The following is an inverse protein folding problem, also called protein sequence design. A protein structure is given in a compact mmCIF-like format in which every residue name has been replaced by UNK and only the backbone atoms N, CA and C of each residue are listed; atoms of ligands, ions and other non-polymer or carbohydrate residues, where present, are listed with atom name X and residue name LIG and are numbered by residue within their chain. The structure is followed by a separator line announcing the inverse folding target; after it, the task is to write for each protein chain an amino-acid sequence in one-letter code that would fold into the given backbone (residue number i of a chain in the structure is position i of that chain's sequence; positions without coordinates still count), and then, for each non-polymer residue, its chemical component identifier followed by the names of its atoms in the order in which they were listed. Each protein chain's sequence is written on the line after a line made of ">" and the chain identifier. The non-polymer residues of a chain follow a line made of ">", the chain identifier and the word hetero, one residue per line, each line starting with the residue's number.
data_IF_208630238866
#
_entry.id   IF_208630238866
#
_cell.length_a   1.000
_cell.length_b   1.000
_cell.length_c   1.000
_cell.angle_alpha   90.00
_cell.angle_beta   90.00
_cell.angle_gamma   90.00
#
_symmetry.space_group_name_H-M   'P 1'
#
loop_
_entity.id
_entity.type
_entity.pdbx_description
1 polymer ?
#
# COMPACT_ATOMS: atom_id res chain seq x y z
N UNK A 1 26.53 -6.98 68.12
CA UNK A 1 25.89 -6.36 66.80
C UNK A 1 24.99 -7.42 66.04
N UNK A 2 24.15 -8.49 66.76
CA UNK A 2 23.55 -9.44 65.17
C UNK A 2 22.09 -9.75 65.48
N UNK A 3 21.63 -9.02 65.68
CA UNK A 3 19.77 -8.82 65.99
C UNK A 3 18.84 -7.34 65.19
N UNK A 4 19.03 -7.40 64.59
CA UNK A 4 18.19 -6.43 63.90
C UNK A 4 18.18 -6.58 62.59
N UNK A 5 17.97 -7.67 61.81
CA UNK A 5 17.87 -7.88 60.19
C UNK A 5 16.65 -8.93 60.07
N UNK A 6 16.10 -9.11 61.08
CA UNK A 6 15.24 -10.50 60.85
C UNK A 6 13.46 -10.09 60.66
N UNK A 7 13.63 -8.87 60.84
CA UNK A 7 11.66 -8.31 61.04
C UNK A 7 11.34 -7.75 59.72
N UNK A 8 11.97 -7.95 58.73
CA UNK A 8 11.36 -6.97 57.62
C UNK A 8 10.91 -8.34 56.25
N UNK A 9 10.81 -9.85 56.71
CA UNK A 9 10.68 -10.29 55.62
C UNK A 9 9.34 -11.04 55.67
N UNK A 10 8.64 -10.84 56.14
CA UNK A 10 6.97 -11.68 57.09
C UNK A 10 6.24 -10.49 56.43
N UNK A 11 6.41 -9.29 56.27
CA UNK A 11 5.26 -8.27 55.61
C UNK A 11 4.52 -8.20 54.34
N UNK A 12 6.06 -8.63 52.95
CA UNK A 12 5.59 -8.68 51.64
C UNK A 12 4.70 -10.07 51.47
N UNK A 13 4.83 -11.19 51.87
CA UNK A 13 3.82 -11.49 51.38
C UNK A 13 2.27 -11.84 51.81
N UNK A 14 2.40 -10.66 52.70
CA UNK A 14 0.83 -10.89 53.53
C UNK A 14 0.02 -9.63 52.54
N UNK A 15 1.01 -8.90 52.54
CA UNK A 15 0.25 -7.53 51.86
C UNK A 15 0.27 -8.18 50.44
N UNK A 16 1.01 -8.84 49.54
CA UNK A 16 0.23 -9.68 48.38
C UNK A 16 -0.75 -10.45 48.21
N UNK A 17 -0.85 -11.21 49.18
CA UNK A 17 -2.38 -12.03 49.64
C UNK A 17 -3.29 -10.82 49.45
N UNK A 18 -3.17 -9.67 50.60
CA UNK A 18 -4.52 -9.44 50.09
C UNK A 18 -4.90 -8.31 49.53
N UNK A 19 -3.79 -8.03 48.51
CA UNK A 19 -3.98 -7.62 47.22
C UNK A 19 -4.73 -8.09 46.26
N UNK A 20 -4.41 -9.39 46.24
CA UNK A 20 -5.14 -10.75 45.44
C UNK A 20 -6.37 -10.89 45.82
N UNK A 21 -6.98 -11.08 47.00
CA UNK A 21 -7.99 -11.26 48.05
C UNK A 21 -8.52 -10.02 47.36
N UNK A 22 -8.39 -9.32 47.49
CA UNK A 22 -9.09 -7.60 46.93
C UNK A 22 -9.68 -7.76 45.81
N UNK A 23 -8.81 -8.03 44.79
CA UNK A 23 -8.59 -7.89 42.95
C UNK A 23 -10.14 -9.36 43.27
N UNK A 24 -9.49 -10.45 43.96
CA UNK A 24 -10.25 -11.26 43.37
C UNK A 24 -12.41 -11.10 43.70
N UNK A 25 -12.19 -10.45 44.85
CA UNK A 25 -13.27 -9.93 45.27
C UNK A 25 -13.83 -8.56 44.62
N UNK A 26 -13.42 -7.65 44.01
CA UNK A 26 -13.43 -7.01 43.11
C UNK A 26 -14.23 -7.87 41.70
N UNK A 27 -13.53 -8.56 41.24
CA UNK A 27 -14.01 -9.71 40.09
C UNK A 27 -15.29 -10.47 40.34
N UNK A 28 -15.66 -11.11 41.27
CA UNK A 28 -16.85 -11.82 41.65
C UNK A 28 -17.94 -10.61 41.75
N UNK A 29 -18.53 -9.54 41.93
CA UNK A 29 -19.09 -8.60 42.30
C UNK A 29 -20.09 -8.42 40.34
N UNK A 30 -19.45 -8.32 39.87
CA UNK A 30 -19.67 -8.41 38.12
C UNK A 30 -19.97 -9.41 37.71
N UNK A 31 -21.09 -10.16 38.15
CA UNK A 31 -21.53 -11.08 37.35
C UNK A 31 -23.46 -11.19 35.84
N UNK A 32 -23.33 -10.86 35.41
CA UNK A 32 -23.90 -11.19 34.67
C UNK A 32 -25.59 -11.42 35.01
N UNK A 33 -26.74 -10.06 35.18
CA UNK A 33 -27.99 -10.10 35.74
C UNK A 33 -28.44 -10.89 34.03
N UNK A 34 -29.05 -12.11 34.55
CA UNK A 34 -29.48 -13.42 33.27
C UNK A 34 -31.19 -12.12 33.15
N UNK A 35 -31.31 -11.34 32.17
CA UNK A 35 -32.23 -10.96 31.50
C UNK A 35 -33.23 -11.92 30.56
N UNK A 36 -34.18 -12.66 31.52
CA UNK A 36 -35.60 -13.39 30.71
C UNK A 36 -35.91 -12.76 29.63
N UNK A 37 -35.55 -12.50 28.27
CA UNK A 37 -36.09 -12.24 26.83
C UNK A 37 -36.93 -12.82 26.45
N UNK A 38 -38.42 -13.03 26.20
CA UNK A 38 -39.29 -13.90 25.59
C UNK A 38 -38.66 -13.91 24.35
N UNK A 39 -38.37 -15.24 23.90
CA UNK A 39 -38.47 -15.74 21.78
C UNK A 39 -39.90 -16.01 21.82
N UNK A 40 -40.14 -14.77 21.00
CA UNK A 40 -40.92 -14.71 19.26
C UNK A 40 -40.36 -15.31 18.69
N UNK A 41 -41.40 -15.96 17.80
CA UNK A 41 -40.60 -17.11 17.24
C UNK A 41 -40.94 -15.92 15.84
N UNK A 42 -39.47 -16.21 15.14
CA UNK A 42 -39.22 -15.43 14.09
C UNK A 42 -39.51 -16.05 12.97
N UNK A 43 -39.93 -15.69 11.99
CA UNK A 43 -40.76 -16.73 10.40
C UNK A 43 -39.43 -17.08 10.24
N UNK A 44 -39.61 -18.00 9.29
CA UNK A 44 -39.33 -18.72 8.90
C UNK A 44 -38.87 -18.46 7.29
N UNK A 45 -37.50 -18.06 7.01
CA UNK A 45 -37.28 -18.35 5.90
C UNK A 45 -37.27 -18.88 4.25
N UNK A 46 -37.93 -18.46 3.78
CA UNK A 46 -38.10 -19.37 2.82
C UNK A 46 -36.77 -20.34 2.09
N UNK A 47 -37.03 -21.38 1.62
CA UNK A 47 -35.52 -22.05 0.88
C UNK A 47 -35.81 -21.57 -0.46
N UNK A 48 -34.51 -22.03 -0.86
CA UNK A 48 -34.40 -21.55 -2.08
C UNK A 48 -34.34 -20.79 -3.26
N UNK A 49 -33.15 -19.71 -2.92
CA UNK A 49 -32.87 -19.09 -4.01
C UNK A 49 -32.10 -19.33 -4.62
N UNK A 50 -32.47 -19.72 -5.77
CA UNK A 50 -31.27 -19.83 -7.34
C UNK A 50 -30.66 -18.63 -7.70
N UNK A 51 -29.27 -18.98 -7.66
CA UNK A 51 -28.06 -17.94 -7.66
C UNK A 51 -29.11 -17.07 -9.17
N UNK A 52 -28.99 -15.87 -8.56
CA UNK A 52 -29.75 -14.99 -9.75
C UNK A 52 -28.42 -14.45 -10.46
N UNK A 53 -28.49 -15.30 -11.62
CA UNK A 53 -27.97 -14.94 -12.91
C UNK A 53 -27.64 -13.34 -13.03
N UNK A 54 -26.39 -13.21 -12.00
CA UNK A 54 -25.82 -11.65 -13.09
C UNK A 54 -26.09 -11.54 -14.65
N UNK A 55 -26.47 -10.04 -14.73
CA UNK A 55 -26.75 -9.98 -16.16
C UNK A 55 -24.74 -9.78 -17.00
N UNK A 56 -24.86 -10.86 -17.54
CA UNK A 56 -23.41 -10.83 -18.22
C UNK A 56 -23.79 -9.54 -19.29
N UNK A 57 -23.76 -8.46 -18.74
CA UNK A 57 -23.43 -6.80 -19.22
C UNK A 57 -22.22 -7.19 -20.33
N UNK A 58 -22.88 -7.33 -21.68
CA UNK A 58 -22.19 -7.73 -22.67
C UNK A 58 -21.24 -6.04 -23.00
N UNK A 59 -20.72 -5.63 -22.04
CA UNK A 59 -19.89 -4.12 -22.52
C UNK A 59 -19.37 -4.68 -23.69
N UNK A 60 -18.63 -4.62 -24.63
CA UNK A 60 -18.22 -4.55 -25.45
C UNK A 60 -16.62 -3.12 -25.24
N UNK A 61 -15.93 -3.70 -24.71
CA UNK A 61 -15.05 -2.37 -24.41
C UNK A 61 -14.50 -1.69 -26.16
N UNK A 62 -14.79 -0.58 -26.09
CA UNK A 62 -14.71 0.15 -27.01
C UNK A 62 -13.61 1.00 -26.69
N UNK A 63 -11.88 1.16 -27.16
CA UNK A 63 -10.97 1.39 -26.75
C UNK A 63 -11.46 2.93 -27.00
N UNK A 64 -11.05 4.01 -26.07
CA UNK A 64 -11.26 5.63 -26.83
C UNK A 64 -10.47 5.24 -27.48
N UNK A 65 -11.12 6.07 -28.64
CA UNK A 65 -10.30 7.13 -29.92
C UNK A 65 -8.98 7.40 -29.55
N UNK A 66 -8.08 7.58 -30.40
CA UNK A 66 -6.68 8.23 -30.05
C UNK A 66 -6.78 9.72 -29.44
N UNK A 67 -6.44 9.47 -28.25
CA UNK A 67 -6.72 11.09 -27.52
C UNK A 67 -5.22 11.36 -27.90
N UNK A 68 -5.52 12.89 -28.14
CA UNK A 68 -4.24 14.24 -28.55
C UNK A 68 -3.87 13.84 -27.39
N UNK A 69 -2.52 13.39 -26.78
CA UNK A 69 -2.18 13.87 -25.59
C UNK A 69 -1.22 15.21 -25.22
N UNK A 70 -1.76 15.73 -24.45
CA UNK A 70 -1.51 17.31 -23.97
C UNK A 70 -0.07 16.88 -23.66
N UNK A 71 0.91 18.05 -23.93
CA UNK A 71 1.92 17.87 -23.72
C UNK A 71 1.94 18.91 -21.92
N UNK A 72 1.79 17.89 -21.03
CA UNK A 72 2.08 18.10 -19.25
C UNK A 72 3.42 17.52 -18.93
N UNK A 73 3.79 18.97 -18.47
CA UNK A 73 4.96 18.92 -17.65
C UNK A 73 4.88 18.27 -16.46
N UNK A 74 5.98 17.60 -16.01
CA UNK A 74 6.12 15.91 -15.08
C UNK A 74 7.28 16.04 -14.20
N UNK A 75 6.65 16.29 -12.71
CA UNK A 75 8.01 16.33 -12.12
C UNK A 75 7.81 14.74 -11.30
N UNK A 76 9.05 14.08 -11.55
CA UNK A 76 9.41 12.87 -10.88
C UNK A 76 10.11 12.82 -9.07
N UNK A 77 9.29 12.93 -8.87
CA UNK A 77 9.87 12.88 -6.98
C UNK A 77 10.15 11.66 -6.62
N UNK A 78 11.56 11.50 -5.98
CA UNK A 78 12.23 10.39 -5.46
C UNK A 78 12.55 10.78 -4.11
N UNK A 79 12.73 9.97 -2.84
CA UNK A 79 12.77 9.76 -1.60
C UNK A 79 14.25 8.77 -1.65
N UNK A 80 15.19 8.94 -1.55
CA UNK A 80 16.59 7.96 -1.50
C UNK A 80 17.25 8.14 0.07
N UNK A 81 18.01 6.96 -0.04
CA UNK A 81 19.09 6.93 0.87
C UNK A 81 20.38 7.50 -0.14
N UNK A 82 21.70 8.08 0.75
CA UNK A 82 22.69 7.87 -0.05
C UNK A 82 23.05 6.66 -0.91
N UNK A 83 22.74 5.86 -0.16
CA UNK A 83 23.50 4.28 -0.75
C UNK A 83 22.92 3.61 -1.71
N UNK A 84 21.17 4.42 -2.04
CA UNK A 84 20.59 3.85 -2.95
C UNK A 84 21.17 4.18 -4.43
N UNK A 85 20.50 3.11 -5.28
CA UNK A 85 21.15 4.05 -6.85
C UNK A 85 20.13 4.31 -7.50
N UNK A 86 19.92 5.45 -8.05
CA UNK A 86 19.25 5.65 -9.02
C UNK A 86 19.80 6.55 -10.45
N UNK A 87 20.44 5.99 -10.94
CA UNK A 87 20.86 6.10 -12.23
C UNK A 87 19.70 6.45 -13.20
N UNK A 88 18.77 4.96 -13.19
CA UNK A 88 17.84 5.23 -14.03
C UNK A 88 16.90 6.10 -13.70
N UNK A 89 16.78 7.58 -13.18
CA UNK A 89 16.32 8.63 -12.78
C UNK A 89 16.88 9.47 -14.10
N UNK A 90 18.06 9.59 -14.16
CA UNK A 90 19.01 10.56 -14.99
C UNK A 90 18.51 10.11 -16.73
N UNK A 91 18.18 9.09 -16.76
CA UNK A 91 17.96 8.71 -18.57
C UNK A 91 16.26 9.15 -18.86
N UNK A 92 15.86 9.13 -17.78
CA UNK A 92 14.44 9.76 -17.81
C UNK A 92 14.18 11.07 -19.05
N UNK A 93 14.86 11.83 -18.83
CA UNK A 93 14.53 13.64 -19.38
C UNK A 93 15.27 13.85 -20.67
N UNK A 94 16.27 12.63 -20.88
CA UNK A 94 16.68 12.28 -22.33
C UNK A 94 15.65 11.79 -23.22
N UNK A 95 14.66 11.22 -23.10
CA UNK A 95 13.78 10.98 -23.61
C UNK A 95 12.19 11.64 -23.60
N UNK A 96 11.64 12.42 -22.94
CA UNK A 96 10.67 13.63 -22.64
C UNK A 96 11.02 14.75 -21.93
N UNK A 97 11.02 15.62 -22.83
CA UNK A 97 11.49 16.94 -22.56
C UNK A 97 10.34 17.98 -21.44
N UNK A 98 9.20 17.59 -21.17
CA UNK A 98 8.35 17.75 -20.28
C UNK A 98 8.55 16.79 -18.78
N UNK A 99 9.35 16.17 -18.88
CA UNK A 99 9.72 15.39 -17.43
C UNK A 99 10.86 16.07 -16.88
N UNK A 100 10.35 15.97 -15.61
CA UNK A 100 12.01 16.61 -14.66
C UNK A 100 11.90 16.13 -13.37
N UNK A 101 12.91 15.78 -12.60
CA UNK A 101 13.42 14.80 -11.57
C UNK A 101 13.65 15.83 -10.44
N UNK A 102 13.44 15.72 -9.32
CA UNK A 102 13.37 16.49 -8.08
C UNK A 102 13.95 14.90 -7.07
N UNK A 103 15.10 14.48 -7.00
CA UNK A 103 15.56 13.40 -5.93
C UNK A 103 16.17 14.25 -4.71
N UNK A 104 15.77 13.44 -3.51
CA UNK A 104 15.73 13.48 -2.35
C UNK A 104 16.47 12.54 -1.44
N UNK A 105 18.00 13.38 -1.37
CA UNK A 105 18.92 12.40 0.01
C UNK A 105 18.54 12.73 1.05
N UNK A 106 18.14 11.76 1.71
CA UNK A 106 17.15 12.10 3.05
C UNK A 106 18.14 11.86 4.26
N UNK A 107 19.35 10.98 4.10
CA UNK A 107 20.51 11.18 4.90
C UNK A 107 21.43 11.31 4.48
N UNK A 108 21.95 12.23 3.77
CA UNK A 108 23.03 13.37 3.47
C UNK A 108 23.28 14.35 4.11
N UNK A 109 24.37 14.70 5.12
CA UNK A 109 24.43 16.10 5.71
C UNK A 109 25.04 17.01 4.57
N UNK A 110 25.06 16.81 3.11
CA UNK A 110 25.85 17.64 2.63
C UNK A 110 24.60 18.63 1.83
N UNK A 111 24.59 19.62 1.62
CA UNK A 111 24.19 20.62 1.43
C UNK A 111 23.69 20.34 -0.32
N UNK A 112 22.31 20.00 -0.70
CA UNK A 112 21.79 19.57 -1.73
C UNK A 112 20.62 20.68 -2.17
N UNK A 113 20.12 20.46 -3.40
CA UNK A 113 19.27 21.42 -4.26
C UNK A 113 17.84 20.66 -3.32
N UNK A 114 18.00 19.26 -3.01
CA UNK A 114 16.18 19.27 -2.13
C UNK A 114 17.14 18.37 -1.43
N UNK A 115 16.33 19.25 0.03
CA UNK A 115 16.69 18.70 1.79
C UNK A 115 15.26 18.47 2.05
N UNK A 116 15.12 17.88 3.09
CA UNK A 116 13.63 17.28 4.10
C UNK A 116 14.85 18.01 5.41
N UNK A 117 13.28 18.18 6.44
CA UNK A 117 13.58 18.78 7.89
C UNK A 117 14.54 17.59 8.45
N UNK A 118 14.27 16.67 8.04
CA UNK A 118 14.61 15.15 8.88
C UNK A 118 13.93 14.02 8.44
N UNK A 119 14.87 13.34 8.66
CA UNK A 119 14.84 11.99 7.46
C UNK A 119 13.36 10.99 8.47
N UNK A 120 12.15 11.15 8.25
CA UNK A 120 11.36 10.53 9.53
C UNK A 120 10.09 9.77 8.31
N UNK A 121 9.31 8.92 9.02
CA UNK A 121 8.25 8.88 7.75
C UNK A 121 8.68 8.11 6.41
N UNK A 122 9.79 7.28 6.53
CA UNK A 122 9.89 7.09 4.84
C UNK A 122 10.02 8.52 3.62
N UNK A 123 9.35 8.03 2.73
CA UNK A 123 9.52 8.74 1.68
C UNK A 123 8.08 10.08 2.20
N UNK A 124 7.37 10.11 2.94
CA UNK A 124 6.35 10.91 3.13
C UNK A 124 6.92 12.20 3.64
N UNK A 125 8.03 12.18 4.36
CA UNK A 125 8.37 14.00 4.70
C UNK A 125 9.47 14.15 3.37
N UNK A 126 9.68 13.35 2.37
CA UNK A 126 9.72 13.86 1.36
C UNK A 126 9.01 14.58 0.24
N UNK A 127 7.58 13.53 0.21
CA UNK A 127 6.26 14.29 -0.57
C UNK A 127 6.22 15.45 -0.38
N UNK A 128 5.85 15.39 1.17
CA UNK A 128 5.36 16.25 1.64
C UNK A 128 5.90 17.89 1.88
N UNK A 129 7.12 17.83 1.72
CA UNK A 129 8.50 18.67 1.17
C UNK A 129 8.34 19.10 0.26
N UNK A 130 8.57 18.43 -0.65
CA UNK A 130 8.17 18.66 -2.32
C UNK A 130 6.45 19.10 -2.52
N UNK A 131 5.48 19.36 -1.70
CA UNK A 131 4.15 19.68 -2.08
C UNK A 131 4.55 21.51 -1.58
N UNK A 132 5.07 21.25 -0.50
CA UNK A 132 4.86 22.67 0.18
C UNK A 132 6.10 23.75 -0.05
N UNK A 133 7.05 22.70 -1.00
CA UNK A 133 8.02 23.98 -1.62
C UNK A 133 7.65 24.62 -2.54
N UNK A 134 7.35 23.41 -3.53
CA UNK A 134 6.77 24.05 -4.63
C UNK A 134 5.20 24.02 -5.02
N UNK A 135 4.46 24.23 -3.83
CA UNK A 135 3.17 24.44 -3.84
C UNK A 135 2.40 25.72 -5.33
N UNK A 136 3.55 26.52 -5.33
CA UNK A 136 2.95 27.88 -6.45
C UNK A 136 3.63 27.46 -7.53
N UNK A 137 4.25 26.34 -7.69
CA UNK A 137 5.56 26.25 -9.10
C UNK A 137 4.95 24.89 -9.55
N UNK A 138 4.27 24.55 -9.04
CA UNK A 138 4.19 22.68 -9.41
C UNK A 138 4.05 22.79 -11.09
N UNK A 139 4.28 21.13 -11.74
CA UNK A 139 4.24 21.05 -13.00
C UNK A 139 2.84 20.60 -12.94
N UNK A 140 2.67 20.16 -13.81
CA UNK A 140 1.13 19.88 -14.14
C UNK A 140 0.52 18.59 -13.54
N UNK A 141 1.66 17.96 -13.40
CA UNK A 141 1.52 16.40 -12.71
C UNK A 141 2.81 16.39 -11.79
N UNK A 142 2.59 15.86 -10.63
CA UNK A 142 3.75 15.27 -9.76
C UNK A 142 3.78 13.87 -9.31
N UNK A 143 5.01 13.22 -9.96
CA UNK A 143 4.39 11.95 -10.01
C UNK A 143 5.51 11.02 -8.85
N UNK A 144 5.43 10.72 -7.72
CA UNK A 144 5.63 10.54 -6.17
C UNK A 144 6.14 8.92 -6.37
N UNK A 145 6.94 8.54 -6.40
CA UNK A 145 7.36 6.90 -6.41
C UNK A 145 9.06 6.60 -5.48
N UNK A 146 9.14 5.43 -5.54
CA UNK A 146 10.61 4.89 -4.38
C UNK A 146 11.35 5.09 -5.78
N UNK A 147 12.81 5.05 -4.82
CA UNK A 147 14.08 5.07 -5.43
C UNK A 147 14.33 3.82 -6.05
N UNK A 148 14.21 2.37 -6.04
CA UNK A 148 14.28 1.01 -6.43
C UNK A 148 13.82 1.05 -8.01
N UNK A 149 14.30 1.06 -9.10
CA UNK A 149 14.11 0.91 -10.37
C UNK A 149 13.84 -0.78 -10.66
N UNK A 150 13.81 -1.75 -9.92
CA UNK A 150 12.88 -2.76 -10.51
C UNK A 150 12.36 -3.13 -8.99
N UNK A 151 11.03 -3.32 -8.92
CA UNK A 151 10.92 -3.63 -7.27
C UNK A 151 9.27 -4.66 -7.30
N UNK A 152 8.77 -4.98 -6.52
CA UNK A 152 7.75 -5.91 -6.42
C UNK A 152 6.61 -4.86 -6.34
N UNK A 153 6.73 -3.60 -5.70
CA UNK A 153 5.54 -2.56 -6.03
C UNK A 153 4.97 -1.92 -7.10
N UNK A 154 5.78 -2.47 -7.92
CA UNK A 154 5.51 -1.91 -9.23
C UNK A 154 4.53 -2.57 -10.53
N UNK A 155 4.20 -2.43 -10.94
CA UNK A 155 3.12 -3.06 -12.07
C UNK A 155 3.77 -4.17 -13.42
N UNK A 156 3.73 -5.88 -13.01
CA UNK A 156 3.82 -6.72 -13.66
C UNK A 156 4.08 -6.44 -15.45
N UNK A 157 3.12 -6.32 -15.86
CA UNK A 157 2.87 -5.90 -17.24
C UNK A 157 3.90 -4.68 -17.90
N UNK A 158 4.66 -3.66 -16.56
CA UNK A 158 5.64 -3.20 -16.97
C UNK A 158 7.20 -4.07 -16.28
N UNK A 159 7.59 -5.06 -16.20
CA UNK A 159 8.54 -5.94 -15.97
C UNK A 159 9.09 -5.23 -14.31
N UNK A 160 7.88 -5.26 -13.69
CA UNK A 160 8.39 -4.38 -12.04
C UNK A 160 9.30 -2.81 -12.04
N UNK A 161 9.65 -2.61 -13.53
CA UNK A 161 10.08 -1.37 -13.63
C UNK A 161 9.99 0.01 -13.75
N UNK A 162 10.45 1.13 -12.58
CA UNK A 162 9.74 2.21 -12.47
C UNK A 162 10.20 2.68 -13.61
N UNK A 163 11.28 2.67 -14.49
CA UNK A 163 11.86 3.62 -15.58
C UNK A 163 10.51 3.48 -16.33
N UNK A 164 10.19 2.36 -17.08
CA UNK A 164 9.30 1.58 -18.09
C UNK A 164 7.35 2.12 -17.34
N UNK A 165 7.63 2.72 -15.78
CA UNK A 165 6.21 3.13 -15.41
C UNK A 165 6.20 4.44 -15.99
N UNK A 166 7.23 5.12 -15.47
CA UNK A 166 7.02 6.93 -16.25
C UNK A 166 6.76 6.77 -17.15
N UNK A 167 7.70 6.81 -17.84
CA UNK A 167 7.33 6.32 -19.71
C UNK A 167 6.34 5.83 -20.56
N UNK A 168 5.70 5.10 -19.62
CA UNK A 168 4.30 4.88 -20.54
C UNK A 168 3.23 5.50 -19.46
N UNK A 169 3.08 6.40 -18.58
CA UNK A 169 2.43 6.71 -17.49
C UNK A 169 1.84 8.14 -18.82
N UNK A 170 0.78 7.93 -18.83
CA UNK A 170 -0.40 8.81 -19.70
C UNK A 170 -0.88 9.50 -18.77
N UNK A 171 -0.42 11.08 -19.21
CA UNK A 171 -0.90 12.40 -18.20
C UNK A 171 -2.54 12.75 -18.53
N UNK A 172 -3.07 12.86 -19.63
CA UNK A 172 -4.46 12.83 -19.65
C UNK A 172 -5.33 11.84 -18.98
N UNK A 173 -4.79 10.97 -18.48
CA UNK A 173 -5.40 10.13 -17.72
C UNK A 173 -5.29 10.64 -15.97
N UNK A 174 -4.23 11.06 -15.99
CA UNK A 174 -4.13 11.47 -14.66
C UNK A 174 -4.96 13.48 -14.71
N UNK A 175 -4.69 13.93 -15.46
CA UNK A 175 -5.23 15.22 -15.32
C UNK A 175 -7.10 15.48 -15.92
N UNK A 176 -7.50 14.47 -16.54
CA UNK A 176 -8.81 13.65 -16.16
C UNK A 176 -9.20 13.19 -14.25
N UNK A 177 -8.59 12.57 -13.92
CA UNK A 177 -9.05 12.12 -12.56
C UNK A 177 -8.64 12.46 -11.52
N UNK A 178 -7.32 13.41 -11.78
CA UNK A 178 -6.45 14.29 -10.91
C UNK A 178 -5.23 13.50 -9.98
N UNK A 179 -5.70 12.13 -9.76
CA UNK A 179 -5.00 11.43 -8.62
C UNK A 179 -5.18 9.84 -9.36
N UNK A 180 -4.02 8.81 -9.34
CA UNK A 180 -3.68 7.94 -9.69
C UNK A 180 -2.55 6.45 -9.04
N UNK A 181 -3.47 5.87 -8.25
CA UNK A 181 -2.37 5.05 -7.50
C UNK A 181 -1.35 4.05 -8.48
N UNK A 182 0.17 4.53 -8.65
CA UNK A 182 0.76 4.17 -9.69
C UNK A 182 0.82 2.41 -10.27
N UNK A 183 0.58 1.86 -8.95
CA UNK A 183 -0.03 0.39 -9.29
C UNK A 183 -0.98 0.04 -9.60
N UNK A 184 -1.71 -1.00 -10.41
CA UNK A 184 -2.88 -0.97 -11.48
C UNK A 184 -3.06 -2.79 -10.34
N UNK A 185 -2.46 -3.61 -10.10
CA UNK A 185 -2.79 -4.54 -9.15
C UNK A 185 -3.29 -4.57 -8.29
N UNK A 186 -4.58 -4.87 -7.70
CA UNK A 186 -5.34 -4.82 -6.59
C UNK A 186 -4.59 -5.19 -5.46
N UNK A 187 -4.13 -6.25 -5.31
CA UNK A 187 -3.55 -7.31 -4.37
C UNK A 187 -2.04 -7.04 -3.71
N UNK A 188 -1.16 -6.47 -2.82
CA UNK A 188 -2.47 -6.72 -1.31
C UNK A 188 -3.18 -4.86 -1.74
N UNK A 189 -4.14 -4.79 -0.92
CA UNK A 189 -4.76 -3.77 -0.61
C UNK A 189 -6.27 -3.32 -1.20
N UNK A 190 -7.07 -3.96 -1.61
CA UNK A 190 -7.71 -3.88 -2.18
C UNK A 190 -8.98 -5.43 -2.23
N UNK A 191 -9.91 -6.03 -2.21
CA UNK A 191 -10.95 -4.38 -1.78
C UNK A 191 -11.09 -4.10 -0.42
N UNK A 192 -10.35 -4.93 0.42
CA UNK A 192 -10.82 -4.89 2.01
C UNK A 192 -9.38 -5.17 2.35
N UNK A 193 -8.65 -3.80 3.25
CA UNK A 193 -7.37 -3.98 3.39
C UNK A 193 -7.29 -3.97 5.19
N UNK A 194 -7.43 -2.43 5.61
CA UNK A 194 -7.39 -2.06 7.12
C UNK A 194 -8.49 -1.51 7.76
N UNK A 195 -9.14 -1.81 8.25
CA UNK A 195 -10.01 -1.72 9.40
C UNK A 195 -9.27 -0.59 10.90
N UNK A 196 -9.19 0.56 10.74
CA UNK A 196 -8.86 1.25 11.86
C UNK A 196 -9.43 1.64 13.05
N UNK A 197 -10.77 0.93 13.02
CA UNK A 197 -11.08 0.65 14.95
C UNK A 197 -10.79 -0.75 15.50
N UNK A 198 -10.59 -1.73 14.95
CA UNK A 198 -10.11 -3.14 15.35
C UNK A 198 -9.82 -2.97 16.99
N UNK A 199 -10.81 -3.46 17.63
CA UNK A 199 -10.30 -3.89 18.91
C UNK A 199 -9.20 -4.26 19.15
N UNK A 200 -8.55 -4.26 20.15
CA UNK A 200 -6.98 -4.33 20.76
C UNK A 200 -7.27 -5.95 20.85
N UNK A 201 -8.34 -6.59 20.77
CA UNK A 201 -8.31 -8.16 21.03
C UNK A 201 -8.67 -9.11 19.71
N UNK A 202 -8.41 -8.09 18.46
CA UNK A 202 -8.47 -9.53 17.59
C UNK A 202 -7.30 -9.71 16.78
N UNK A 203 -7.19 -11.04 16.40
CA UNK A 203 -6.17 -11.40 15.98
C UNK A 203 -5.37 -10.74 14.44
N UNK A 204 -6.42 -9.61 13.90
CA UNK A 204 -5.80 -8.63 12.65
C UNK A 204 -4.94 -7.52 13.42
N UNK A 205 -4.70 -6.96 14.83
CA UNK A 205 -3.90 -6.49 15.70
C UNK A 205 -2.58 -6.95 15.17
N UNK A 206 -2.74 -8.20 15.46
CA UNK A 206 -1.47 -8.44 15.41
C UNK A 206 -0.57 -9.26 13.53
N UNK A 207 -1.09 -8.94 12.81
CA UNK A 207 -0.77 -9.03 11.57
C UNK A 207 -1.13 -7.97 10.58
N UNK A 208 -1.66 -6.54 11.07
CA UNK A 208 -1.83 -5.22 10.52
C UNK A 208 -1.77 -4.33 11.89
N UNK A 209 -0.71 -4.18 12.76
CA UNK A 209 -0.28 -2.88 13.88
C UNK A 209 -0.97 -1.52 13.46
N UNK A 210 -0.86 -1.06 12.16
CA UNK A 210 -1.18 -0.02 11.45
C UNK A 210 -2.25 0.32 11.63
N UNK A 211 -3.29 -0.82 11.75
CA UNK A 211 -5.05 -0.33 11.79
C UNK A 211 -5.14 0.54 13.31
N UNK A 212 -4.50 0.37 14.65
CA UNK A 212 -4.76 0.75 15.71
C UNK A 212 -4.57 2.16 15.91
N UNK A 213 -3.33 2.27 15.47
CA UNK A 213 -2.47 3.44 14.77
C UNK A 213 -2.77 4.81 13.97
N UNK A 214 -3.59 4.02 12.81
CA UNK A 214 -4.40 4.94 11.67
C UNK A 214 -5.47 5.40 12.56
N UNK A 215 -5.99 4.98 13.24
CA UNK A 215 -7.82 5.24 13.79
C UNK A 215 -7.22 6.53 14.71
N UNK A 216 -5.74 7.01 15.52
CA UNK A 216 -5.27 7.57 17.22
C UNK A 216 -5.02 9.00 15.52
N UNK A 217 -3.78 8.63 15.23
CA UNK A 217 -3.60 9.46 13.62
C UNK A 217 -4.66 10.18 13.25
N UNK A 218 -5.51 9.77 12.38
CA UNK A 218 -6.71 10.39 12.07
C UNK A 218 -6.92 11.60 12.62
N UNK A 219 -7.57 11.76 14.16
CA UNK A 219 -8.08 12.87 14.57
C UNK A 219 -7.29 13.96 14.77
N UNK A 220 -6.08 13.33 15.01
CA UNK A 220 -4.74 14.50 14.73
C UNK A 220 -4.27 14.86 12.98
N UNK A 221 -4.80 14.33 12.59
CA UNK A 221 -4.88 14.65 10.61
C UNK A 221 -5.91 15.27 9.90
N UNK A 222 -6.90 14.81 10.38
CA UNK A 222 -8.26 15.49 9.67
C UNK A 222 -9.26 15.87 10.96
N UNK A 223 -9.56 16.63 11.99
CA UNK A 223 -10.19 16.83 13.35
C UNK A 223 -11.25 17.21 12.68
N UNK A 224 -11.86 16.27 13.40
CA UNK A 224 -13.85 17.04 12.82
C UNK A 224 -14.35 15.90 11.53
N UNK A 225 -13.20 15.31 10.95
CA UNK A 225 -13.76 14.24 10.40
C UNK A 225 -13.95 12.44 10.64
N UNK A 226 -14.93 12.04 10.46
CA UNK A 226 -15.57 10.75 10.91
C UNK A 226 -14.08 9.34 10.54
N UNK A 227 -13.41 8.39 11.26
CA UNK A 227 -12.42 8.16 10.75
C UNK A 227 -13.63 6.73 10.04
N UNK A 228 -13.11 6.51 8.20
CA UNK A 228 -13.77 5.47 8.05
C UNK A 228 -13.47 4.25 8.47
N UNK A 229 -14.19 3.26 8.63
CA UNK A 229 -14.17 2.05 8.74
C UNK A 229 -13.75 0.79 7.86
N UNK A 230 -12.95 1.18 6.81
CA UNK A 230 -11.97 0.69 6.16
C UNK A 230 -11.44 1.44 5.03
N UNK A 231 -10.00 1.35 5.09
CA UNK A 231 -9.41 2.13 4.09
C UNK A 231 -8.49 1.16 2.96
N UNK A 232 -8.51 1.32 1.63
CA UNK A 232 -8.42 0.27 0.44
C UNK A 232 -7.96 1.42 -0.64
N UNK A 233 -6.55 0.50 -1.04
CA UNK A 233 -6.35 1.44 -2.22
C UNK A 233 -4.78 -0.08 -2.67
N UNK A 234 -4.44 0.21 -3.69
CA UNK A 234 -3.74 -0.62 -4.04
C UNK A 234 -2.31 0.11 -3.93
N UNK A 235 -1.35 -1.02 -3.02
CA UNK A 235 -0.07 -0.79 -1.63
C UNK A 235 0.22 0.16 -2.25
N UNK A 236 1.61 0.90 -1.89
CA UNK A 236 2.89 1.09 -1.59
C UNK A 236 3.32 2.40 -1.79
N UNK A 237 2.31 3.06 -1.57
CA UNK A 237 2.53 5.05 -1.31
C UNK A 237 3.02 5.50 -2.57
N UNK A 238 2.81 4.74 -4.02
CA UNK A 238 3.44 5.05 -5.52
C UNK A 238 2.08 5.81 -6.08
N UNK A 239 2.54 7.10 -6.31
CA UNK A 239 0.89 7.42 -7.18
C UNK A 239 1.43 8.88 -8.00
N UNK A 240 0.36 9.44 -8.82
CA UNK A 240 0.56 10.53 -9.62
C UNK A 240 -0.39 11.06 -9.32
N UNK A 241 -0.44 12.48 -9.11
CA UNK A 241 -1.32 13.74 -8.92
C UNK A 241 -1.31 15.31 -9.69
N UNK A 242 -2.71 15.66 -9.97
CA UNK A 242 -2.30 16.78 -11.15
C UNK A 242 -1.87 17.83 -10.01
N UNK A 243 -1.40 18.79 -10.01
CA UNK A 243 -1.69 20.46 -9.61
C UNK A 243 -2.69 20.67 -9.46
N UNK A 244 -3.59 20.67 -9.77
CA UNK A 244 -4.79 21.12 -9.51
C UNK A 244 -5.72 20.49 -8.56
N UNK A 245 -5.41 19.20 -8.74
CA UNK A 245 -5.95 18.29 -7.31
C UNK A 245 -4.93 18.39 -6.06
N UNK A 246 -3.72 19.05 -6.00
CA UNK A 246 -3.09 19.37 -4.71
C UNK A 246 -3.73 20.54 -4.61
N UNK A 247 -3.45 21.18 -5.19
CA UNK A 247 -4.33 22.83 -4.76
C UNK A 247 -5.44 22.75 -4.46
N UNK A 248 -6.45 21.80 -4.38
CA UNK A 248 -7.71 22.02 -3.80
C UNK A 248 -7.32 21.84 -2.17
N UNK A 249 -6.24 21.65 -1.69
CA UNK A 249 -6.15 21.62 -0.25
C UNK A 249 -4.80 22.69 -0.14
N UNK A 250 -5.05 23.52 0.86
CA UNK A 250 -4.66 24.87 0.82
C UNK A 250 -3.16 24.81 1.84
N UNK A 251 -1.82 25.13 1.25
CA UNK A 251 -0.35 24.95 1.79
C UNK A 251 -0.34 24.63 3.01
N UNK A 252 -0.78 25.35 4.06
CA UNK A 252 -0.79 25.52 5.38
C UNK A 252 -0.74 24.16 5.69
N UNK A 253 -1.95 23.50 5.02
CA UNK A 253 -2.31 22.14 5.97
C UNK A 253 -1.55 20.98 5.47
N UNK A 254 -0.77 21.10 4.53
CA UNK A 254 0.91 20.21 4.09
C UNK A 254 1.71 20.31 5.10
N UNK A 255 1.73 21.98 5.18
CA UNK A 255 2.82 22.28 6.62
C UNK A 255 2.64 21.56 7.90
N UNK A 256 1.01 21.27 8.40
CA UNK A 256 -0.02 20.75 9.46
C UNK A 256 0.49 19.45 9.41
N UNK A 257 0.70 18.80 8.18
CA UNK A 257 0.88 17.25 7.94
C UNK A 257 2.42 17.32 8.37
N UNK A 258 2.76 17.68 7.87
CA UNK A 258 4.55 17.67 8.19
C UNK A 258 5.03 18.09 9.33
N UNK A 259 4.17 19.05 10.27
CA UNK A 259 4.64 18.91 11.02
C UNK A 259 4.32 18.28 12.41
N UNK A 260 2.74 17.75 12.05
CA UNK A 260 2.32 16.24 12.44
C UNK A 260 3.23 15.09 12.10
N UNK A 261 4.13 14.86 11.71
CA UNK A 261 4.86 14.08 11.39
C UNK A 261 6.35 13.85 11.83
N UNK A 262 6.65 14.98 12.20
CA UNK A 262 7.68 15.99 12.79
C UNK A 262 7.43 15.42 14.26
N UNK A 263 6.22 15.75 14.95
CA UNK A 263 5.87 15.62 16.17
C UNK A 263 5.63 14.63 17.24
N UNK A 264 5.28 13.36 15.73
CA UNK A 264 4.21 12.13 16.28
C UNK A 264 5.42 11.30 17.27
N UNK A 265 5.25 10.81 17.96
CA UNK A 265 6.24 10.18 18.91
C UNK A 265 5.88 8.29 18.46
N UNK A 266 5.62 8.25 17.02
CA UNK A 266 5.20 6.84 16.00
C UNK A 266 6.86 7.04 15.76
N UNK A 267 7.40 5.71 15.66
CA UNK A 267 8.57 5.70 14.79
C UNK A 267 8.36 5.42 13.24
N UNK A 268 9.80 5.59 12.62
CA UNK A 268 9.43 5.76 11.15
C UNK A 268 8.53 4.95 10.36
N UNK A 269 8.65 3.78 10.57
CA UNK A 269 8.07 2.33 10.19
C UNK A 269 6.64 3.02 10.35
N UNK A 270 5.88 3.21 11.17
CA UNK A 270 4.94 3.50 11.50
C UNK A 270 4.30 4.74 11.31
N UNK A 271 4.83 5.71 11.60
CA UNK A 271 4.25 7.67 10.92
C UNK A 271 4.67 7.22 9.04
N UNK A 272 5.86 6.08 8.26
CA UNK A 272 4.96 6.08 7.14
C UNK A 272 4.19 5.14 6.67
N UNK A 273 3.85 4.18 7.19
CA UNK A 273 2.94 3.20 7.02
C UNK A 273 1.27 4.07 7.17
N UNK A 274 1.28 5.02 8.18
CA UNK A 274 0.00 6.00 8.30
C UNK A 274 -0.13 6.02 7.13
N UNK A 275 0.97 7.01 6.25
CA UNK A 275 0.26 8.00 4.74
C UNK A 275 0.56 6.90 4.09
N UNK A 276 0.77 5.69 3.76
CA UNK A 276 1.10 5.21 2.85
C UNK A 276 -0.79 4.75 2.59
N UNK A 277 -1.26 4.37 3.92
CA UNK A 277 -2.85 4.12 3.73
C UNK A 277 -3.52 5.52 3.57
N UNK A 278 -3.23 6.75 3.82
CA UNK A 278 -4.05 7.61 3.76
C UNK A 278 -3.85 8.57 2.22
N UNK A 279 -2.90 8.44 1.29
CA UNK A 279 -2.98 9.45 0.68
C UNK A 279 -3.72 9.20 -0.44
N UNK A 280 -4.74 8.32 -0.98
CA UNK A 280 -6.09 7.89 -1.34
C UNK A 280 -7.13 9.14 -1.45
N UNK A 281 -6.87 8.94 -0.03
CA UNK A 281 -8.17 9.25 0.77
C UNK A 281 -8.22 10.91 1.09
N UNK A 282 -6.30 11.68 0.89
CA UNK A 282 -6.26 13.29 1.02
C UNK A 282 -6.70 13.52 -0.78
N UNK A 283 -6.25 12.86 -1.71
CA UNK A 283 -6.62 13.50 -2.92
C UNK A 283 -7.93 12.95 -3.38
N UNK A 284 -8.78 11.76 -3.18
CA UNK A 284 -10.05 11.48 -3.86
C UNK A 284 -11.05 11.60 -2.53
N UNK A 285 -10.85 11.90 -1.52
CA UNK A 285 -11.99 11.83 -0.52
C UNK A 285 -13.06 10.23 -0.25
N UNK A 286 -12.08 9.41 -1.22
CA UNK A 286 -12.71 7.99 -0.97
C UNK A 286 -11.69 7.01 -0.20
N UNK A 287 -12.33 6.54 1.22
CA UNK A 287 -11.73 5.93 1.74
C UNK A 287 -11.54 4.32 1.05
N UNK A 288 -12.26 3.54 -0.01
CA UNK A 288 -11.82 2.69 -1.05
C UNK A 288 -11.83 3.23 -2.29
N UNK A 289 -10.68 2.98 -2.69
CA UNK A 289 -10.34 3.38 -4.21
C UNK A 289 -9.55 2.47 -5.15
N UNK A 290 -10.15 1.72 -5.63
CA UNK A 290 -9.90 0.20 -5.82
C UNK A 290 -10.32 0.44 -7.17
N UNK A 291 -9.51 0.92 -8.19
CA UNK A 291 -10.10 1.29 -10.00
C UNK A 291 -9.75 -0.26 -10.31
N UNK A 292 -10.88 -0.31 -11.15
CA UNK A 292 -10.43 -1.63 -12.37
C UNK A 292 -9.10 -1.81 -12.68
N UNK A 293 -8.32 -2.39 -12.59
CA UNK A 293 -7.53 -3.41 -12.77
C UNK A 293 -6.67 -2.59 -14.55
N UNK A 294 -7.68 -3.29 -15.05
CA UNK A 294 -7.57 -3.36 -16.86
C UNK A 294 -7.84 -1.93 -17.17
N UNK A 295 -8.74 -1.14 -16.71
CA UNK A 295 -8.92 0.00 -16.83
C UNK A 295 -7.41 0.94 -16.55
N UNK A 296 -6.77 0.79 -15.35
CA UNK A 296 -5.81 1.48 -14.76
C UNK A 296 -4.53 1.47 -15.79
N UNK A 297 -4.18 0.09 -16.27
CA UNK A 297 -3.43 -0.42 -17.04
C UNK A 297 -3.31 0.24 -18.82
N UNK A 298 -4.98 0.08 -18.93
CA UNK A 298 -4.82 0.78 -20.11
C UNK A 298 -5.10 2.42 -20.78
N UNK A 299 -5.45 2.82 -20.08
CA UNK A 299 -5.75 4.28 -19.58
C UNK A 299 -4.49 4.83 -18.54
N UNK A 300 -4.15 4.07 -17.86
CA UNK A 300 -2.98 4.71 -17.22
C UNK A 300 -1.90 4.48 -18.08
N UNK A 301 -1.50 3.74 -18.56
CA UNK A 301 -0.21 3.08 -19.27
C UNK A 301 -0.21 2.27 -21.22
N UNK A 302 -1.24 2.88 -21.66
CA UNK A 302 -1.67 2.45 -22.77
C UNK A 302 -1.49 0.97 -22.78
N UNK A 303 -1.81 -0.15 -21.73
CA UNK A 303 -1.79 -1.43 -21.72
C UNK A 303 -3.07 -1.96 -21.98
N UNK A 304 -3.29 -2.20 -22.97
CA UNK A 304 -5.02 -3.29 -23.15
C UNK A 304 -5.10 -4.77 -23.47
N UNK A 305 -5.80 -4.91 -22.71
CA UNK A 305 -5.69 -6.99 -22.65
C UNK A 305 -7.69 -6.95 -23.00
N UNK A 306 -7.84 -8.20 -23.41
CA UNK A 306 -9.07 -9.07 -23.18
C UNK A 306 -8.84 -8.96 -21.32
N UNK A 307 -10.09 -8.97 -20.47
CA UNK A 307 -10.39 -9.29 -19.30
C UNK A 307 -9.88 -10.64 -19.19
N UNK A 308 -10.08 -11.56 -20.07
CA UNK A 308 -10.06 -13.10 -19.90
C UNK A 308 -8.54 -13.24 -19.78
N UNK A 309 -7.45 -13.03 -20.82
CA UNK A 309 -6.16 -12.70 -20.40
C UNK A 309 -5.62 -12.01 -19.89
N UNK A 310 -5.80 -11.38 -18.92
CA UNK A 310 -5.82 -10.38 -17.55
C UNK A 310 -5.89 -11.64 -16.28
N UNK A 311 -7.13 -12.21 -16.35
CA UNK A 311 -7.49 -13.08 -15.10
C UNK A 311 -6.71 -14.11 -15.06
N UNK A 312 -5.97 -14.72 -16.72
CA UNK A 312 -5.30 -15.76 -17.33
C UNK A 312 -3.93 -15.57 -16.58
N UNK A 313 -3.51 -14.25 -17.17
CA UNK A 313 -1.79 -14.10 -17.02
C UNK A 313 -1.68 -14.32 -15.40
N UNK A 314 -2.79 -13.83 -14.29
CA UNK A 314 -2.22 -13.50 -13.00
C UNK A 314 -2.75 -15.24 -12.28
N UNK A 315 -3.58 -16.42 -12.53
CA UNK A 315 -3.47 -17.87 -12.38
C UNK A 315 -2.45 -18.10 -12.81
N UNK A 316 -1.60 -17.87 -14.12
CA UNK A 316 -0.34 -18.37 -14.18
C UNK A 316 0.56 -18.13 -13.35
N UNK A 317 0.47 -16.61 -12.57
CA UNK A 317 1.72 -16.23 -12.14
C UNK A 317 1.32 -17.02 -10.69
N UNK A 318 0.29 -16.68 -9.91
CA UNK A 318 0.24 -17.65 -8.88
C UNK A 318 1.17 -18.75 -8.79
N UNK A 319 0.23 -20.06 -10.15
CA UNK A 319 0.65 -21.02 -10.06
C UNK A 319 2.50 -21.03 -10.29
N UNK A 320 2.83 -19.75 -11.41
CA UNK A 320 4.50 -19.93 -10.99
C UNK A 320 4.99 -19.55 -9.51
N UNK A 321 5.05 -18.57 -9.14
CA UNK A 321 4.79 -18.27 -7.38
C UNK A 321 4.71 -19.14 -6.19
N UNK A 322 3.46 -20.55 -6.34
CA UNK A 322 3.92 -21.46 -5.68
C UNK A 322 5.19 -22.48 -6.05
N UNK A 323 5.25 -22.81 -7.41
CA UNK A 323 6.38 -23.49 -7.83
C UNK A 323 7.38 -23.36 -6.92
N UNK A 324 7.85 -21.85 -7.33
CA UNK A 324 9.02 -20.87 -6.70
C UNK A 324 9.13 -20.89 -5.41
N UNK A 325 8.18 -21.24 -4.93
CA UNK A 325 8.21 -21.00 -3.29
C UNK A 325 8.61 -22.35 -2.72
N UNK A 326 7.91 -23.75 -3.17
CA UNK A 326 8.46 -24.81 -3.47
C UNK A 326 9.95 -25.18 -3.51
N UNK A 327 10.22 -24.69 -4.61
CA UNK A 327 11.92 -24.70 -5.20
C UNK A 327 12.48 -24.10 -3.51
N UNK A 328 12.34 -22.51 -2.83
CA UNK A 328 13.03 -22.34 -2.17
C UNK A 328 13.04 -22.97 -0.84
N UNK A 329 12.12 -23.38 -0.45
CA UNK A 329 11.76 -24.56 0.63
C UNK A 329 12.77 -25.93 0.47
N UNK A 330 12.47 -26.29 -0.88
CA UNK A 330 13.64 -27.55 -0.90
C UNK A 330 15.00 -27.65 -0.55
N UNK A 331 15.53 -25.92 -2.17
CA UNK A 331 16.81 -25.59 -1.63
C UNK A 331 17.14 -25.36 -0.19
N UNK A 332 16.28 -24.79 0.54
CA UNK A 332 16.66 -24.33 2.30
C UNK A 332 17.17 -25.54 2.73
N UNK A 333 16.42 -26.63 2.48
CA UNK A 333 16.34 -28.15 3.22
C UNK A 333 17.37 -28.96 2.81
N UNK A 334 17.86 -28.98 1.04
CA UNK A 334 18.56 -29.74 0.45
C UNK A 334 19.98 -29.78 1.26
N UNK A 335 20.59 -31.07 1.47
CA UNK A 335 21.93 -31.65 1.42
C UNK A 335 22.75 -31.79 0.59
N UNK A 336 24.28 -31.43 0.60
CA UNK A 336 25.01 -31.97 -0.78
C UNK A 336 25.30 -33.64 -1.36
N UNK A 337 23.88 -34.07 -0.73
CA UNK A 337 23.90 -35.19 -1.32
C UNK A 337 22.93 -36.05 -1.49
N UNK A 338 21.86 -34.89 -2.04
CA UNK A 338 20.30 -35.37 -2.14
C UNK A 338 20.12 -35.75 -3.13
N UNK A 339 19.97 -36.31 -4.16
CA UNK A 339 19.85 -36.75 -5.94
C UNK A 339 18.87 -36.44 -5.64
N UNK A 340 17.77 -37.00 -5.20
CA UNK A 340 16.35 -37.39 -5.32
C UNK A 340 15.52 -35.74 -5.07
N UNK A 341 15.52 -34.57 -4.22
CA UNK A 341 15.61 -33.73 -4.28
C UNK A 341 16.06 -32.71 -5.13
N UNK A 342 17.18 -32.75 -5.77
CA UNK A 342 17.86 -32.72 -6.86
C UNK A 342 16.85 -32.33 -8.50
N UNK A 343 16.69 -33.59 -8.29
CA UNK A 343 15.41 -33.93 -9.77
C UNK A 343 14.69 -32.84 -9.29
N UNK A 344 13.76 -33.16 -8.45
CA UNK A 344 12.33 -32.70 -7.98
C UNK A 344 12.44 -31.27 -7.89
N UNK A 345 13.64 -30.43 -7.82
CA UNK A 345 14.03 -29.11 -7.91
C UNK A 345 14.11 -28.68 -9.74
N UNK A 346 14.65 -29.57 -10.39
CA UNK A 346 15.36 -29.26 -11.85
C UNK A 346 13.48 -29.24 -12.52
N UNK A 347 12.67 -30.45 -11.95
CA UNK A 347 11.34 -30.46 -12.52
C UNK A 347 10.84 -29.16 -12.52
N UNK A 348 10.54 -28.87 -11.03
CA UNK A 348 9.92 -27.68 -10.94
C UNK A 348 10.47 -26.10 -11.25
N UNK A 349 11.47 -25.99 -11.90
CA UNK A 349 11.99 -24.78 -12.53
C UNK A 349 11.66 -24.98 -13.88
N UNK A 350 11.91 -26.13 -14.61
CA UNK A 350 11.26 -26.60 -15.50
C UNK A 350 9.83 -26.07 -16.18
N UNK A 351 9.20 -26.44 -14.97
CA UNK A 351 7.54 -26.04 -15.46
C UNK A 351 7.68 -24.68 -14.91
N UNK A 352 8.10 -24.05 -13.56
CA UNK A 352 8.29 -22.37 -13.63
C UNK A 352 8.66 -21.46 -14.65
N UNK A 353 9.66 -22.00 -15.58
CA UNK A 353 9.81 -21.31 -17.17
C UNK A 353 8.54 -21.98 -17.94
N UNK A 354 8.13 -22.85 -17.96
CA UNK A 354 6.95 -23.03 -18.90
C UNK A 354 6.26 -21.64 -18.48
N UNK A 355 5.37 -21.95 -17.86
CA UNK A 355 4.32 -20.67 -16.90
C UNK A 355 4.85 -19.37 -17.29
N UNK A 356 6.33 -19.04 -16.90
CA UNK A 356 6.73 -17.60 -17.80
C UNK A 356 6.47 -17.65 -18.85
N UNK A 357 7.16 -18.65 -19.78
CA UNK A 357 7.37 -18.45 -21.78
C UNK A 357 5.58 -17.96 -21.93
N UNK A 358 4.51 -18.59 -21.17
CA UNK A 358 2.78 -17.91 -21.68
C UNK A 358 2.15 -16.96 -21.13
N UNK A 359 3.47 -16.27 -19.29
CA UNK A 359 3.08 -15.32 -19.07
C UNK A 359 3.32 -13.81 -20.25
N UNK A 360 5.05 -14.62 -20.62
CA UNK A 360 5.46 -13.77 -21.71
C UNK A 360 4.94 -13.33 -23.26
N UNK A 361 4.03 -14.66 -23.42
CA UNK A 361 3.21 -14.58 -24.97
C UNK A 361 1.79 -13.74 -24.11
N UNK A 362 1.28 -13.78 -23.11
CA UNK A 362 0.06 -12.43 -22.65
C UNK A 362 0.71 -11.38 -22.92
N UNK A 363 1.97 -10.88 -21.94
CA UNK A 363 2.56 -9.51 -22.37
C UNK A 363 2.66 -9.20 -24.23
N UNK A 364 3.25 -9.80 -24.76
CA UNK A 364 3.63 -9.65 -26.23
C UNK A 364 2.15 -9.75 -27.15
N UNK A 365 1.09 -10.51 -26.10
CA UNK A 365 0.06 -9.86 -26.90
C UNK A 365 -1.00 -8.25 -26.39
N UNK A 366 -0.91 -7.87 -25.48
CA UNK A 366 -0.85 -6.64 -24.91
C UNK A 366 -0.35 -5.22 -26.20
N UNK A 367 -1.24 -5.35 -26.85
CA UNK A 367 -1.08 -3.77 -27.84
C UNK A 367 -1.50 -2.52 -27.17
N UNK A 368 -0.09 -1.88 -27.02
CA UNK A 368 -0.65 -0.76 -26.73
C UNK A 368 -1.42 0.49 -27.49
N UNK A 369 -2.27 1.04 -27.11
CA UNK A 369 -3.10 2.36 -27.73
C UNK A 369 -2.28 3.14 -28.54
N UNK A 370 -1.21 3.38 -29.04
CA UNK A 370 -0.80 4.35 -29.81
C UNK A 370 0.68 4.56 -29.64
N UNK A 371 1.40 3.35 -30.46
CA UNK A 371 2.90 2.78 -30.90
C UNK A 371 2.24 4.05 -32.31
#
# INVERSE_FOLDING_TARGET
>A
MQQRRRALWLGIPALILLIITYFLYLSGQNGPALLHTNIQSMPQEPDSLEPEEVPKENTTYYPPGPRVERNATRTLVIAKLQQEDTVWVDSLPQDDPYLTSAVYVVDSNISAPFTVPLNKGHEVMVYLTYIIDHYHSLSDISIFMHAHQITWHNNDFLDFDSAKMVRRLRSQYILDNGYMNLRCHLEPGCPDHIHPYIGKDSDDILNVPEAAVIGMAWGQLFPGSPVPSVLSQPCCGQFAVSADQIRKIPRERYVEFREWLLATELDDRLSGRVWEYIWHWLFTGQAEFCPVETTCYCEGYGICFDPNEYRLYFQIRGEARKLEGEVRELESEATEADITTSERITELNSKVDELHGKMDEIKARTKGIGQ
#
